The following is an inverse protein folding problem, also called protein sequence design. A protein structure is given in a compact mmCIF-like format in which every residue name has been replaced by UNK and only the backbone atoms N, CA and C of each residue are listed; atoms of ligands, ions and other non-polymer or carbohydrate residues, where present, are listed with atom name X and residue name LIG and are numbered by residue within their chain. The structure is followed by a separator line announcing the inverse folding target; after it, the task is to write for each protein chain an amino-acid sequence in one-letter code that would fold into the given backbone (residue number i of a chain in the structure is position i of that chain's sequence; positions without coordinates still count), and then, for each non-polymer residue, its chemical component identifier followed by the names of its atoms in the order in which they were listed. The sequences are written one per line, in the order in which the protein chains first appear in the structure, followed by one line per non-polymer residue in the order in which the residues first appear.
data_IF_753150505416
#
_entry.id   IF_753150505416
#
_cell.length_a   1.000
_cell.length_b   1.000
_cell.length_c   1.000
_cell.angle_alpha   90.00
_cell.angle_beta   90.00
_cell.angle_gamma   90.00
#
_symmetry.space_group_name_H-M   'P 1'
#
loop_
_entity.id
_entity.type
_entity.pdbx_description
1 polymer ?
#
# COMPACT_ATOMS: atom_id res chain seq x y z
N UNK A 1 -12.52 23.56 29.04
CA UNK A 1 -11.15 24.04 28.03
C UNK A 1 -10.46 23.08 27.11
N UNK A 2 -11.12 22.96 26.29
CA UNK A 2 -10.26 21.81 25.12
C UNK A 2 -8.56 21.84 24.89
N UNK A 3 -7.95 21.10 25.34
CA UNK A 3 -6.33 20.45 25.58
C UNK A 3 -6.13 19.24 24.09
N UNK A 4 -6.48 19.71 22.81
CA UNK A 4 -6.15 19.19 21.89
C UNK A 4 -4.98 19.33 20.79
N UNK A 5 -4.33 19.93 21.24
CA UNK A 5 -3.36 20.48 19.89
C UNK A 5 -1.75 20.26 20.97
N UNK A 6 -0.87 19.25 19.62
CA UNK A 6 0.57 19.10 19.32
C UNK A 6 0.78 17.59 19.84
N UNK A 7 0.33 16.58 19.74
CA UNK A 7 1.08 15.50 19.43
C UNK A 7 2.15 15.23 18.20
N UNK A 8 3.76 15.06 18.78
CA UNK A 8 4.96 15.84 17.87
C UNK A 8 4.96 14.82 16.85
N UNK A 9 4.48 13.76 16.86
CA UNK A 9 4.48 12.63 15.52
C UNK A 9 3.72 13.10 14.31
N UNK A 10 3.57 14.47 14.15
CA UNK A 10 2.91 14.86 13.08
C UNK A 10 4.13 15.33 11.73
N UNK A 11 5.40 15.67 12.13
CA UNK A 11 6.29 15.71 11.24
C UNK A 11 6.88 14.83 10.64
N UNK A 12 7.15 13.52 10.96
CA UNK A 12 7.29 12.22 10.17
C UNK A 12 6.47 11.80 9.30
N UNK A 13 5.75 12.24 9.86
CA UNK A 13 4.33 11.24 8.52
C UNK A 13 4.56 11.99 7.44
N UNK A 14 4.85 13.30 7.34
CA UNK A 14 4.85 14.33 6.04
C UNK A 14 5.53 13.72 5.35
N UNK A 15 6.76 13.42 5.36
CA UNK A 15 7.94 13.04 4.13
C UNK A 15 7.40 11.22 4.09
N UNK A 16 7.41 10.34 4.64
CA UNK A 16 6.76 8.84 4.33
C UNK A 16 5.96 8.88 3.28
N UNK A 17 5.38 9.64 3.58
CA UNK A 17 3.68 9.83 2.45
C UNK A 17 4.25 10.73 0.83
N UNK A 18 5.07 10.46 0.51
CA UNK A 18 5.22 10.93 -0.52
C UNK A 18 6.67 10.06 -1.23
N UNK A 19 7.17 9.01 -0.70
CA UNK A 19 8.18 8.62 -1.05
C UNK A 19 7.69 6.67 -2.20
N UNK A 20 6.58 6.82 -1.71
CA UNK A 20 5.85 5.31 -1.91
C UNK A 20 6.22 5.30 -3.70
N UNK A 21 6.40 4.17 -4.26
CA UNK A 21 6.83 3.67 -5.79
C UNK A 21 5.41 3.90 -6.47
N UNK A 22 5.03 4.64 -7.67
CA UNK A 22 3.33 4.27 -7.99
C UNK A 22 3.25 3.19 -8.28
N UNK A 23 3.82 1.63 -8.02
CA UNK A 23 3.75 0.43 -8.04
C UNK A 23 3.82 -0.51 -6.90
N UNK A 24 3.31 0.46 -5.91
CA UNK A 24 3.65 -0.51 -4.45
C UNK A 24 2.13 0.40 -3.80
N UNK A 25 1.75 -0.46 -2.87
CA UNK A 25 0.63 -0.19 -2.27
C UNK A 25 1.10 0.91 -0.66
N UNK A 26 0.05 1.27 -0.79
CA UNK A 26 0.15 2.55 0.20
C UNK A 26 0.16 2.15 1.50
N UNK A 27 -0.67 1.27 2.20
CA UNK A 27 -1.46 0.59 3.37
C UNK A 27 -0.06 -0.60 3.34
N UNK A 28 0.35 -1.46 3.04
CA UNK A 28 1.61 -3.01 3.26
C UNK A 28 2.39 -2.69 2.70
N UNK A 29 3.21 -1.99 1.82
CA UNK A 29 4.06 -1.30 1.19
C UNK A 29 4.81 -2.56 0.02
N UNK A 30 3.60 -3.43 -0.41
CA UNK A 30 3.76 -4.70 -1.55
C UNK A 30 4.16 -4.03 -2.84
N UNK A 31 5.06 -3.93 -3.45
CA UNK A 31 5.45 -3.82 -4.77
C UNK A 31 5.27 -5.17 -5.62
N UNK A 32 6.18 -4.81 -6.86
CA UNK A 32 6.12 -6.37 -7.79
C UNK A 32 6.89 -7.32 -7.32
N UNK A 33 6.96 -8.59 -7.67
CA UNK A 33 7.41 -9.09 -7.60
C UNK A 33 8.30 -9.89 -8.71
N UNK A 34 9.83 -10.24 -8.64
CA UNK A 34 10.05 -11.00 -9.85
C UNK A 34 10.62 -12.45 -9.52
N UNK A 35 9.64 -13.37 -10.77
CA UNK A 35 9.17 -14.84 -10.60
C UNK A 35 9.65 -15.49 -12.34
N UNK A 36 10.07 -16.58 -12.27
CA UNK A 36 10.27 -17.47 -13.14
C UNK A 36 9.25 -17.82 -13.19
N UNK A 37 8.35 -17.76 -14.63
CA UNK A 37 7.94 -18.45 -15.52
C UNK A 37 8.31 -19.75 -16.43
N UNK A 38 8.03 -20.98 -16.34
CA UNK A 38 8.62 -22.16 -16.69
C UNK A 38 7.61 -22.68 -17.42
N UNK A 39 8.23 -23.46 -18.56
CA UNK A 39 7.60 -23.79 -19.63
C UNK A 39 7.23 -25.62 -19.20
N UNK A 40 6.42 -25.88 -20.34
CA UNK A 40 6.37 -27.59 -19.89
C UNK A 40 7.38 -28.05 -19.98
N UNK A 41 8.38 -27.43 -20.81
CA UNK A 41 9.94 -28.18 -21.19
C UNK A 41 10.93 -27.65 -20.22
N UNK A 42 10.69 -26.57 -19.00
CA UNK A 42 11.39 -26.25 -17.50
C UNK A 42 12.11 -25.22 -18.06
N UNK A 43 11.52 -24.38 -19.23
CA UNK A 43 12.70 -23.14 -19.29
C UNK A 43 12.36 -22.38 -18.56
N UNK A 44 13.10 -21.60 -18.10
CA UNK A 44 12.97 -20.10 -17.27
C UNK A 44 13.06 -18.88 -18.34
N UNK A 45 11.24 -18.14 -17.68
CA UNK A 45 11.28 -16.86 -18.45
C UNK A 45 11.17 -16.07 -17.13
N UNK A 46 12.12 -14.82 -17.26
CA UNK A 46 11.46 -13.64 -15.99
C UNK A 46 10.67 -13.39 -16.34
N UNK A 47 9.51 -13.21 -15.35
CA UNK A 47 8.13 -12.21 -15.47
C UNK A 47 8.35 -11.25 -14.37
N UNK A 48 7.63 -10.13 -14.46
CA UNK A 48 7.25 -9.22 -13.09
C UNK A 48 5.63 -9.50 -12.40
N UNK A 49 5.39 -10.35 -11.59
CA UNK A 49 4.13 -9.83 -11.25
C UNK A 49 3.57 -8.87 -10.76
N UNK A 50 2.92 -7.60 -10.91
CA UNK A 50 2.31 -6.76 -10.58
C UNK A 50 0.89 -7.09 -9.38
N UNK A 51 1.11 -6.06 -8.29
CA UNK A 51 0.32 -6.16 -6.84
C UNK A 51 -1.04 -5.53 -7.63
N UNK A 52 -1.78 -5.83 -7.93
CA UNK A 52 -3.43 -5.69 -8.01
C UNK A 52 -3.69 -4.27 -7.15
N UNK A 53 -3.29 -3.28 -7.54
CA UNK A 53 -2.96 -1.92 -7.08
C UNK A 53 -4.45 -1.38 -7.07
N UNK A 54 -5.04 -0.52 -6.68
CA UNK A 54 -6.61 0.20 -6.75
C UNK A 54 -6.68 1.60 -5.63
N UNK A 55 -7.54 2.19 -6.33
CA UNK A 55 -7.79 3.34 -5.39
C UNK A 55 -8.77 3.25 -4.47
N UNK A 56 -8.21 3.40 -2.96
CA UNK A 56 -9.31 3.45 -1.89
C UNK A 56 -9.24 5.28 -1.33
N UNK A 57 -10.40 5.28 -1.31
CA UNK A 57 -11.39 6.51 -0.27
C UNK A 57 -10.85 6.45 1.01
N UNK A 58 -9.96 7.22 1.71
CA UNK A 58 -9.79 6.87 2.93
C UNK A 58 -11.16 8.13 3.71
N UNK A 59 -11.03 9.33 2.77
CA UNK A 59 -11.93 10.78 3.60
C UNK A 59 -12.02 10.89 2.39
N UNK A 60 -13.19 11.90 2.39
CA UNK A 60 -13.62 12.80 1.34
C UNK A 60 -12.35 13.40 0.65
N UNK A 61 -12.65 13.70 -0.57
CA UNK A 61 -11.72 14.09 -1.56
C UNK A 61 -9.97 13.19 -1.09
N UNK A 62 -9.73 12.69 -0.65
CA UNK A 62 -8.48 11.75 0.04
C UNK A 62 -8.69 10.23 -0.71
N UNK A 63 -7.48 9.78 -1.60
CA UNK A 63 -7.43 8.72 -2.18
C UNK A 63 -6.14 8.08 -1.60
N UNK A 64 -6.12 6.89 -1.64
CA UNK A 64 -4.96 6.41 -2.08
C UNK A 64 -4.85 5.03 -3.02
N UNK A 65 -3.28 4.70 -3.85
CA UNK A 65 -3.50 3.53 -4.10
C UNK A 65 -3.36 2.14 -3.09
N UNK A 66 -3.99 1.46 -3.02
CA UNK A 66 -3.74 0.67 -2.05
C UNK A 66 -4.63 -0.96 -2.84
N UNK A 67 -3.65 -2.07 -2.61
CA UNK A 67 -3.95 -3.23 -3.13
C UNK A 67 -5.56 -4.05 -2.42
N UNK A 68 -5.88 -5.05 -3.59
CA UNK A 68 -7.55 -5.30 -3.26
C UNK A 68 -7.69 -6.11 -2.13
N UNK A 69 -6.73 -6.65 -1.58
CA UNK A 69 -6.60 -7.26 0.10
C UNK A 69 -7.01 -6.42 1.33
N UNK A 70 -6.18 -5.76 1.14
CA UNK A 70 -5.71 -4.16 2.25
C UNK A 70 -7.16 -3.23 2.06
N UNK A 71 -7.62 -3.41 0.69
CA UNK A 71 -9.05 -2.49 0.54
C UNK A 71 -10.17 -3.59 0.55
N UNK A 72 -10.12 -4.98 0.44
CA UNK A 72 -10.95 -6.05 1.87
C UNK A 72 -10.89 -5.77 2.82
N UNK A 73 -9.43 -5.64 3.44
CA UNK A 73 -9.62 -5.50 4.90
C UNK A 73 -10.31 -4.26 5.77
N UNK A 74 -10.07 -3.56 4.65
CA UNK A 74 -10.22 -2.01 4.89
C UNK A 74 -11.71 -1.81 5.03
N UNK A 75 -12.63 -2.60 4.35
CA UNK A 75 -14.05 -2.01 4.06
C UNK A 75 -14.40 -2.98 5.34
N UNK A 76 -14.22 -4.61 5.60
CA UNK A 76 -14.27 -5.42 7.04
C UNK A 76 -13.76 -4.99 8.23
N UNK A 77 -13.27 -3.11 8.02
CA UNK A 77 -12.99 -2.83 9.01
C UNK A 77 -12.02 -3.55 10.18
N UNK A 78 -11.39 -4.18 9.76
CA UNK A 78 -10.06 -5.05 10.48
C UNK A 78 -8.89 -4.30 10.56
N UNK A 79 -9.03 -3.54 9.74
CA UNK A 79 -7.21 -3.01 10.17
C UNK A 79 -6.95 -1.90 11.03
N UNK A 80 -6.21 -2.15 11.99
CA UNK A 80 -5.61 -1.20 12.89
C UNK A 80 -4.48 -0.50 12.08
N UNK A 81 -4.36 0.44 11.55
CA UNK A 81 -2.74 1.22 12.10
C UNK A 81 -2.08 1.13 10.18
N UNK A 82 -2.07 2.09 9.86
CA UNK A 82 -0.88 2.53 8.73
C UNK A 82 0.41 1.85 8.88
N UNK A 83 0.74 1.19 8.78
CA UNK A 83 2.28 0.53 9.11
C UNK A 83 2.72 0.86 7.85
N UNK A 84 3.62 1.79 8.43
CA UNK A 84 4.82 2.63 6.54
C UNK A 84 5.54 1.02 6.58
N UNK A 85 6.32 0.79 5.61
CA UNK A 85 7.15 -0.09 4.79
C UNK A 85 7.97 0.28 5.47
#
# INVERSE_FOLDING_TARGET
MLALYKNPNISYYIRTIMITPNKACRLCGKGYKKIFDRSHSMQATIRRQQVNLQWLTIAPGKRIKACTKCIKSFTAGKIKTLQPA
#
